data_IF_257372085103
#
_entry.id   IF_257372085103
#
_cell.length_a   1.000
_cell.length_b   1.000
_cell.length_c   1.000
_cell.angle_alpha   90.00
_cell.angle_beta   90.00
_cell.angle_gamma   90.00
#
_symmetry.space_group_name_H-M   'P 1'
#
loop_
_entity.id
_entity.type
_entity.pdbx_description
1 polymer ?
#
# COMPACT_ATOMS: atom_id res chain seq x y z
N UNK A 1 8.41 -24.63 -20.48
CA UNK A 1 6.62 -23.84 -20.49
C UNK A 1 7.27 -23.15 -19.59
N UNK A 2 6.57 -21.96 -19.73
CA UNK A 2 6.68 -20.56 -19.13
C UNK A 2 4.84 -20.76 -18.39
N UNK A 3 5.24 -20.47 -16.85
CA UNK A 3 3.96 -20.23 -15.96
C UNK A 3 3.90 -19.40 -14.95
N UNK A 4 2.86 -18.79 -14.89
CA UNK A 4 2.40 -17.91 -13.63
C UNK A 4 1.07 -18.82 -12.66
N UNK A 5 1.86 -19.15 -11.30
CA UNK A 5 0.49 -19.34 -10.51
C UNK A 5 0.66 -18.28 -9.67
N UNK A 6 -0.59 -17.99 -9.13
CA UNK A 6 -1.00 -16.86 -8.19
C UNK A 6 -1.87 -17.59 -6.90
N UNK A 7 -1.47 -17.31 -5.73
CA UNK A 7 -2.28 -18.35 -4.46
C UNK A 7 -2.37 -17.12 -4.18
N UNK A 8 -3.93 -16.91 -3.30
CA UNK A 8 -4.34 -15.50 -2.69
C UNK A 8 -5.35 -16.14 -1.72
N UNK A 9 -4.75 -15.59 -0.28
CA UNK A 9 -6.01 -15.98 0.95
C UNK A 9 -6.43 -14.57 1.90
N UNK A 10 -7.89 -14.69 1.64
CA UNK A 10 -7.88 -13.45 2.30
C UNK A 10 -9.06 -14.12 3.19
N UNK A 11 -9.20 -13.13 4.30
CA UNK A 11 -10.21 -13.60 5.88
C UNK A 11 -10.78 -11.81 6.22
N UNK A 12 -12.43 -11.53 6.03
CA UNK A 12 -12.72 -10.32 6.33
C UNK A 12 -13.96 -10.73 7.34
N UNK A 13 -13.86 -9.67 8.50
CA UNK A 13 -14.75 -9.61 9.63
C UNK A 13 -15.63 -8.37 9.29
N UNK A 14 -16.86 -8.38 9.16
CA UNK A 14 -17.58 -6.75 9.47
C UNK A 14 -18.55 -6.98 10.65
N UNK A 15 -19.09 -5.71 11.10
CA UNK A 15 -19.66 -5.67 12.20
C UNK A 15 -20.42 -4.47 11.86
N UNK A 16 -21.40 -4.29 12.21
CA UNK A 16 -22.58 -3.02 11.52
C UNK A 16 -23.66 -3.14 12.79
N UNK A 17 -23.91 -2.08 13.30
CA UNK A 17 -24.81 -1.78 14.11
C UNK A 17 -25.37 -0.38 14.57
N UNK A 18 -26.53 -0.82 14.88
CA UNK A 18 -27.32 1.10 15.54
C UNK A 18 -27.69 0.69 16.49
N UNK A 19 -27.37 1.75 17.75
CA UNK A 19 -27.67 1.44 19.33
C UNK A 19 -28.71 2.99 19.38
N UNK A 20 -29.92 2.65 18.89
CA UNK A 20 -30.67 4.58 18.92
C UNK A 20 -30.04 5.27 18.00
N UNK A 21 -29.67 6.79 18.58
CA UNK A 21 -29.04 8.25 17.90
C UNK A 21 -27.27 7.33 17.26
N UNK A 22 -26.65 6.33 17.76
CA UNK A 22 -25.36 5.94 17.46
C UNK A 22 -25.57 4.78 16.47
N UNK A 23 -24.55 4.91 15.36
CA UNK A 23 -24.41 4.25 14.08
C UNK A 23 -22.78 3.88 14.35
N UNK A 24 -22.28 2.46 14.20
CA UNK A 24 -21.41 1.94 14.52
C UNK A 24 -21.24 0.90 13.69
N UNK A 25 -19.86 1.07 12.94
CA UNK A 25 -19.06 0.00 12.04
C UNK A 25 -17.85 -0.65 12.22
N UNK A 26 -17.21 -1.53 12.29
CA UNK A 26 -16.24 -2.05 11.77
C UNK A 26 -15.91 -3.03 10.95
N UNK A 27 -14.60 -2.96 9.88
CA UNK A 27 -14.03 -4.17 9.03
C UNK A 27 -13.11 -4.56 9.66
N UNK A 28 -12.46 -5.40 10.03
CA UNK A 28 -11.13 -6.50 9.69
C UNK A 28 -11.01 -7.25 8.77
N UNK A 29 -9.73 -6.94 7.59
CA UNK A 29 -9.03 -7.87 6.53
C UNK A 29 -8.05 -8.05 6.83
N UNK A 30 -7.61 -9.64 6.62
CA UNK A 30 -6.57 -9.96 6.51
C UNK A 30 -6.27 -10.63 5.21
N UNK A 31 -5.08 -10.24 4.51
CA UNK A 31 -4.71 -10.67 3.36
C UNK A 31 -3.04 -10.96 3.15
N UNK A 32 -2.81 -12.17 2.43
CA UNK A 32 -1.76 -12.66 1.74
C UNK A 32 -1.81 -13.27 0.28
N UNK A 33 -0.72 -12.97 -0.43
CA UNK A 33 -0.14 -13.54 -1.66
C UNK A 33 0.70 -13.84 -2.29
N UNK A 34 0.35 -14.79 -2.93
CA UNK A 34 1.96 -15.45 -2.87
C UNK A 34 1.40 -15.80 -4.71
N UNK A 35 3.04 -14.99 -5.81
CA UNK A 35 3.15 -15.38 -6.78
C UNK A 35 4.40 -16.28 -7.68
N UNK A 36 4.18 -17.00 -8.23
CA UNK A 36 5.44 -17.67 -8.52
C UNK A 36 5.44 -17.83 -9.87
N UNK A 37 6.33 -17.05 -10.74
CA UNK A 37 6.58 -16.92 -12.04
C UNK A 37 7.83 -17.75 -12.46
N UNK A 38 7.56 -18.57 -13.51
CA UNK A 38 8.72 -19.78 -13.88
C UNK A 38 9.85 -19.02 -15.01
N UNK A 39 8.74 -17.57 -15.47
CA UNK A 39 9.39 -17.29 -16.71
C UNK A 39 10.76 -16.94 -16.94
N UNK A 40 10.97 -16.53 -15.27
CA UNK A 40 12.51 -15.62 -15.75
C UNK A 40 13.50 -16.80 -14.45
N UNK A 41 12.99 -18.38 -14.40
CA UNK A 41 13.85 -19.00 -13.82
C UNK A 41 15.41 -19.38 -14.65
N UNK A 42 16.44 -19.11 -14.36
CA UNK A 42 17.93 -18.72 -14.85
C UNK A 42 18.21 -17.35 -15.84
N UNK A 43 17.29 -16.58 -16.23
CA UNK A 43 17.24 -15.21 -16.63
C UNK A 43 17.99 -14.17 -15.06
N UNK A 44 17.34 -14.12 -13.86
CA UNK A 44 17.89 -13.37 -13.25
C UNK A 44 17.27 -14.24 -11.83
N UNK A 45 18.25 -14.37 -10.46
CA UNK A 45 17.76 -15.33 -9.60
C UNK A 45 17.02 -14.34 -8.53
N UNK A 46 17.12 -12.79 -8.78
CA UNK A 46 15.88 -12.19 -8.12
C UNK A 46 14.64 -12.13 -8.60
N UNK A 47 14.24 -12.21 -9.66
CA UNK A 47 13.25 -12.00 -10.48
C UNK A 47 12.33 -13.69 -10.60
N UNK A 48 13.14 -15.01 -9.93
CA UNK A 48 13.01 -16.10 -10.02
C UNK A 48 12.38 -16.25 -8.36
N UNK A 49 12.39 -15.89 -7.70
CA UNK A 49 12.30 -15.65 -6.21
C UNK A 49 10.66 -15.13 -6.04
N UNK A 50 10.05 -16.36 -5.94
CA UNK A 50 7.99 -15.90 -5.58
C UNK A 50 8.07 -14.28 -4.53
N UNK A 51 6.95 -13.64 -5.18
CA UNK A 51 6.68 -12.53 -4.95
C UNK A 51 5.79 -12.47 -4.46
N UNK A 52 5.55 -12.54 -2.70
CA UNK A 52 5.01 -12.58 -1.32
C UNK A 52 4.51 -11.30 -0.71
N UNK A 53 3.19 -10.91 -0.95
CA UNK A 53 2.43 -9.56 0.19
C UNK A 53 1.90 -10.06 1.25
N UNK A 54 1.78 -9.37 2.38
CA UNK A 54 0.82 -9.55 3.27
C UNK A 54 0.36 -8.42 3.87
N UNK A 55 -1.03 -8.48 4.31
CA UNK A 55 -1.32 -7.01 4.98
C UNK A 55 -2.73 -7.59 5.68
N UNK A 56 -2.70 -6.35 6.85
CA UNK A 56 -4.04 -6.37 7.71
C UNK A 56 -4.79 -5.07 7.61
N UNK A 57 -5.64 -4.53 7.15
CA UNK A 57 -6.66 -3.43 6.97
C UNK A 57 -7.53 -3.49 7.91
N UNK A 58 -8.03 -2.22 8.28
CA UNK A 58 -9.17 -2.09 9.12
C UNK A 58 -9.72 -0.91 8.80
N UNK A 59 -11.33 -0.87 9.34
CA UNK A 59 -12.12 -0.11 9.28
C UNK A 59 -12.97 0.39 9.93
N UNK A 60 -12.87 1.66 10.97
CA UNK A 60 -14.01 1.59 11.67
C UNK A 60 -14.45 3.15 11.47
N UNK A 61 -16.26 2.83 11.45
CA UNK A 61 -17.05 4.40 11.35
C UNK A 61 -18.15 4.21 12.34
N UNK A 62 -18.11 5.34 12.67
CA UNK A 62 -19.17 6.17 14.00
C UNK A 62 -19.73 7.16 13.52
N UNK A 63 -21.56 6.98 13.33
CA UNK A 63 -22.32 7.94 13.19
C UNK A 63 -22.95 8.49 14.35
N UNK A 64 -23.53 9.45 14.63
CA UNK A 64 -24.29 9.71 15.86
C UNK A 64 -25.31 10.96 15.12
N UNK A 65 -26.64 10.70 15.16
CA UNK A 65 -27.64 11.35 14.57
C UNK A 65 -27.87 12.00 13.42
N UNK A 66 -26.80 10.92 12.77
CA UNK A 66 -26.96 11.51 11.31
C UNK A 66 -25.93 12.86 11.00
N UNK A 67 -25.57 13.19 11.85
CA UNK A 67 -25.13 14.78 12.10
C UNK A 67 -23.96 14.61 11.87
N UNK A 68 -22.60 14.22 12.65
CA UNK A 68 -21.71 13.71 12.97
C UNK A 68 -21.41 12.07 12.19
N UNK A 69 -19.75 12.13 12.33
CA UNK A 69 -19.43 10.90 11.33
C UNK A 69 -18.25 10.98 11.15
N UNK A 70 -17.55 10.19 12.09
CA UNK A 70 -16.01 9.84 11.90
C UNK A 70 -15.42 8.49 11.42
N UNK A 71 -14.81 8.24 10.56
CA UNK A 71 -13.85 7.07 9.70
C UNK A 71 -12.60 7.05 10.04
N UNK A 72 -12.31 5.94 10.68
CA UNK A 72 -11.05 5.54 11.11
C UNK A 72 -10.34 4.48 10.11
N UNK A 73 -9.59 4.51 9.34
CA UNK A 73 -8.68 3.31 8.54
C UNK A 73 -7.57 3.37 8.87
N UNK A 74 -7.23 2.12 8.69
CA UNK A 74 -5.99 1.93 8.85
C UNK A 74 -5.56 0.57 7.37
N UNK A 75 -4.07 0.83 7.34
CA UNK A 75 -3.06 -0.20 6.11
C UNK A 75 -2.13 -0.52 7.35
N UNK A 76 -1.17 -2.15 7.86
CA UNK A 76 -0.41 -2.47 7.93
C UNK A 76 0.06 -3.55 6.66
N UNK A 77 1.36 -3.30 6.23
CA UNK A 77 1.03 -3.63 4.93
C UNK A 77 2.43 -4.37 5.33
N UNK A 78 3.40 -5.87 4.37
CA UNK A 78 4.44 -5.49 4.76
C UNK A 78 5.05 -6.32 3.34
N UNK A 79 6.18 -5.96 2.86
CA UNK A 79 6.65 -6.22 1.25
C UNK A 79 8.11 -6.68 2.02
N UNK A 80 8.36 -7.60 0.85
CA UNK A 80 9.70 -8.30 1.14
C UNK A 80 10.81 -7.42 0.27
N UNK A 81 10.74 -6.66 -0.45
CA UNK A 81 11.55 -5.11 -0.99
C UNK A 81 12.60 -4.76 -0.01
N UNK A 82 12.10 -4.76 1.28
CA UNK A 82 12.66 -4.02 2.50
C UNK A 82 13.55 -5.00 3.45
N UNK A 83 14.48 -4.24 3.86
CA UNK A 83 15.51 -5.75 4.92
C UNK A 83 15.04 -5.79 5.76
N UNK A 84 15.27 -6.92 6.63
CA UNK A 84 14.36 -7.35 8.00
C UNK A 84 14.17 -5.96 8.98
N UNK A 85 13.40 -5.84 9.73
CA UNK A 85 12.80 -4.49 10.48
C UNK A 85 12.54 -3.45 9.85
N UNK A 86 12.55 -3.61 8.57
CA UNK A 86 11.67 -1.99 7.45
C UNK A 86 10.68 -2.70 6.88
N UNK A 87 10.36 -3.96 6.95
CA UNK A 87 9.40 -4.70 5.63
C UNK A 87 7.93 -4.22 6.19
N UNK A 88 7.30 -3.72 7.08
CA UNK A 88 6.01 -3.55 7.47
C UNK A 88 6.08 -1.91 7.68
N UNK A 89 5.06 -1.54 6.95
CA UNK A 89 4.25 -0.05 6.90
C UNK A 89 2.94 -0.14 7.70
N UNK A 90 2.98 0.95 8.69
CA UNK A 90 1.53 1.39 9.24
C UNK A 90 1.23 2.34 8.37
N UNK A 91 -0.19 2.42 7.81
CA UNK A 91 -0.75 3.85 6.47
C UNK A 91 -2.11 4.50 7.24
N UNK A 92 -2.25 5.21 8.69
CA UNK A 92 -3.68 5.39 9.09
C UNK A 92 -3.97 6.47 8.56
N UNK A 93 -5.70 6.49 8.17
CA UNK A 93 -6.63 7.55 7.70
C UNK A 93 -8.06 8.08 8.53
N UNK A 94 -7.73 9.06 8.38
CA UNK A 94 -9.20 9.54 9.87
C UNK A 94 -9.81 10.35 8.59
N UNK A 95 -11.01 10.45 8.67
CA UNK A 95 -11.79 11.47 8.44
C UNK A 95 -12.72 11.77 9.52
N UNK A 96 -13.37 12.89 9.06
CA UNK A 96 -14.88 13.55 9.95
C UNK A 96 -15.64 14.20 9.15
N UNK A 97 -16.75 14.05 9.44
CA UNK A 97 -18.13 15.14 8.86
C UNK A 97 -19.29 15.31 9.52
N UNK A 98 -19.29 16.33 9.02
CA UNK A 98 -20.89 17.34 9.89
C UNK A 98 -21.55 17.71 9.39
N UNK A 99 -22.77 16.87 8.82
CA UNK A 99 -23.99 17.25 8.56
C UNK A 99 -25.11 18.43 9.05
N UNK A 100 -24.38 19.80 8.91
CA UNK A 100 -24.59 21.06 9.52
C UNK A 100 -26.82 20.97 8.96
N UNK A 101 -27.13 20.62 7.86
CA UNK A 101 -28.50 20.67 7.84
C UNK A 101 -29.25 19.74 8.93
N UNK A 102 -28.52 18.83 9.54
CA UNK A 102 -29.56 17.94 10.78
C UNK A 102 -29.48 18.49 11.91
N UNK A 103 -28.35 19.74 11.92
CA UNK A 103 -28.90 20.28 13.14
C UNK A 103 -30.05 21.22 13.78
N UNK A 104 -30.93 20.83 14.59
CA UNK A 104 -32.10 21.40 15.34
C UNK A 104 -32.50 22.83 14.97
N UNK A 105 -31.36 23.66 15.31
CA UNK A 105 -31.57 25.26 14.77
C UNK A 105 -31.74 25.32 13.17
N UNK A 106 -30.73 24.47 12.50
CA UNK A 106 -30.75 24.79 10.89
C UNK A 106 -32.24 24.77 9.76
N UNK A 107 -32.51 22.82 10.53
CA UNK A 107 -33.58 21.75 10.33
C UNK A 107 -34.45 23.19 10.32
N UNK A 108 -35.33 23.76 11.78
CA UNK A 108 -35.98 24.59 12.39
C UNK A 108 -36.11 26.03 10.65
N UNK A 109 -35.41 26.60 10.68
CA UNK A 109 -35.11 27.56 10.07
C UNK A 109 -34.76 27.76 8.28
N UNK A 110 -33.94 26.54 7.69
CA UNK A 110 -33.87 26.65 6.64
C UNK A 110 -34.27 24.94 6.14
N UNK A 111 -35.84 25.14 6.15
CA UNK A 111 -36.41 24.04 5.31
C UNK A 111 -36.01 23.90 4.09
N UNK A 112 -35.54 24.31 2.98
CA UNK A 112 -34.99 24.72 2.14
C UNK A 112 -33.93 23.99 1.76
N UNK A 113 -32.95 23.67 2.71
CA UNK A 113 -31.38 22.73 3.15
C UNK A 113 -31.72 21.44 3.43
N UNK A 114 -31.79 20.77 2.35
CA UNK A 114 -32.10 19.10 2.64
C UNK A 114 -30.63 18.67 2.94
N UNK A 115 -29.84 19.14 2.51
CA UNK A 115 -27.93 18.68 2.82
C UNK A 115 -27.04 19.85 2.84
N UNK A 116 -26.15 19.63 3.93
CA UNK A 116 -25.21 20.62 4.51
C UNK A 116 -23.87 20.28 4.72
N UNK A 117 -23.33 19.15 4.38
CA UNK A 117 -22.16 18.59 4.67
C UNK A 117 -20.85 19.01 4.76
N UNK A 118 -20.38 19.11 5.71
CA UNK A 118 -18.24 19.28 5.41
C UNK A 118 -17.99 18.37 5.75
N UNK A 119 -16.73 18.20 5.15
CA UNK A 119 -16.15 17.00 5.57
C UNK A 119 -14.79 17.03 5.21
N UNK A 120 -13.75 16.72 6.44
CA UNK A 120 -12.05 16.46 6.07
C UNK A 120 -11.65 15.39 6.29
N UNK A 121 -10.51 14.89 5.47
CA UNK A 121 -10.33 13.88 5.31
C UNK A 121 -8.35 13.83 5.85
N UNK A 122 -7.68 13.35 6.46
CA UNK A 122 -6.53 12.68 6.36
C UNK A 122 -5.37 11.70 5.88
N UNK A 123 -4.90 11.06 5.44
CA UNK A 123 -3.99 9.89 5.47
C UNK A 123 -2.80 9.72 4.85
N UNK A 124 -2.08 8.57 4.89
CA UNK A 124 -1.06 8.13 4.56
C UNK A 124 -1.07 7.20 4.07
N UNK A 125 -0.14 6.90 2.51
CA UNK A 125 -0.30 5.78 1.71
C UNK A 125 1.15 5.52 1.61
N UNK A 126 1.64 4.46 1.81
CA UNK A 126 2.59 3.53 1.18
C UNK A 126 2.58 3.24 0.40
N UNK A 127 4.16 3.44 -0.49
CA UNK A 127 4.37 2.67 -2.13
C UNK A 127 5.72 1.84 -1.49
N UNK A 128 5.51 0.70 -1.81
CA UNK A 128 7.09 -0.15 -1.94
C UNK A 128 8.01 -0.71 -3.03
N UNK A 129 7.50 -0.01 -4.05
CA UNK A 129 7.92 0.25 -5.65
C UNK A 129 9.17 1.12 -5.43
N UNK A 130 10.78 0.48 -5.41
CA UNK A 130 11.90 0.84 -5.47
C UNK A 130 12.29 1.39 -6.80
N UNK A 131 12.80 2.49 -7.07
CA UNK A 131 13.53 2.58 -8.52
C UNK A 131 12.60 2.50 -9.55
N UNK A 132 12.78 3.08 -11.35
CA UNK A 132 12.65 3.09 -12.31
C UNK A 132 12.25 1.76 -12.45
N UNK A 133 12.53 0.69 -12.32
CA UNK A 133 12.42 -1.01 -12.73
C UNK A 133 11.87 -1.93 -11.79
N UNK A 134 11.06 -1.56 -10.97
CA UNK A 134 11.00 -2.36 -10.34
C UNK A 134 11.53 -3.36 -10.05
N UNK A 135 12.78 -2.53 -8.75
CA UNK A 135 14.00 -3.51 -8.09
C UNK A 135 13.39 -4.25 -6.55
N UNK A 136 14.31 -5.34 -7.36
CA UNK A 136 13.37 -6.17 -6.21
C UNK A 136 14.51 -6.32 -5.05
N UNK A 137 14.42 -6.45 -4.04
CA UNK A 137 15.69 -6.31 -2.68
C UNK A 137 17.03 -5.68 -2.74
N UNK A 138 17.11 -4.44 -3.20
CA UNK A 138 17.38 -3.43 -3.31
C UNK A 138 18.36 -3.54 -1.70
N UNK A 139 18.68 -4.49 -0.78
CA UNK A 139 19.30 -4.53 0.35
C UNK A 139 20.41 -5.76 -0.12
N UNK A 140 19.99 -6.43 -1.20
CA UNK A 140 21.24 -7.33 -1.76
C UNK A 140 22.11 -6.60 -2.30
N UNK A 141 23.53 -7.15 -2.59
CA UNK A 141 24.00 -6.34 -3.42
C UNK A 141 24.31 -7.97 -4.88
N UNK A 142 23.95 -7.47 -5.96
CA UNK A 142 23.97 -7.78 -7.20
C UNK A 142 25.64 -8.06 -7.74
N UNK A 143 26.28 -8.78 -8.23
CA UNK A 143 27.86 -8.89 -9.34
C UNK A 143 26.63 -9.25 -11.10
N UNK A 144 27.91 -8.51 -11.87
CA UNK A 144 27.36 -9.10 -13.34
C UNK A 144 28.86 -9.63 -13.67
N UNK A 145 28.79 -9.90 -15.03
CA UNK A 145 30.07 -10.04 -15.90
C UNK A 145 30.30 -8.41 -16.15
N UNK A 146 31.24 -8.25 -16.29
CA UNK A 146 31.99 -7.22 -16.55
C UNK A 146 33.55 -7.12 -16.71
N UNK A 147 34.01 -6.41 -17.76
CA UNK A 147 35.38 -6.33 -18.16
C UNK A 147 35.88 -7.55 -18.05
N UNK A 148 37.29 -7.29 -17.65
CA UNK A 148 37.77 -8.84 -17.79
C UNK A 148 39.36 -8.68 -18.10
N UNK A 149 40.27 -9.87 -18.45
CA UNK A 149 41.81 -9.45 -19.06
C UNK A 149 41.77 -10.34 -20.01
N UNK A 150 42.53 -10.11 -20.70
CA UNK A 150 42.95 -10.80 -22.39
C UNK A 150 44.37 -11.56 -21.87
N UNK A 151 44.84 -12.61 -22.04
CA UNK A 151 45.97 -12.95 -21.80
C UNK A 151 46.30 -13.79 -23.68
N UNK A 152 47.64 -13.59 -23.63
CA UNK A 152 47.80 -14.43 -24.69
C UNK A 152 49.33 -14.81 -24.59
N UNK A 153 49.72 -16.17 -25.23
CA UNK A 153 50.98 -16.88 -25.14
C UNK A 153 50.60 -17.49 -26.47
N UNK A 154 51.76 -17.60 -27.00
CA UNK A 154 52.06 -18.22 -28.31
C UNK A 154 51.10 -18.80 -29.17
N UNK A 155 50.05 -17.67 -29.72
CA UNK A 155 48.96 -18.30 -30.97
C UNK A 155 47.74 -17.98 -30.53
N UNK A 156 47.80 -18.48 -28.62
CA UNK A 156 46.59 -18.69 -28.24
C UNK A 156 46.42 -17.47 -27.62
N UNK A 157 44.94 -17.06 -27.55
CA UNK A 157 44.37 -16.42 -26.66
C UNK A 157 42.98 -16.77 -25.61
N UNK A 158 43.42 -16.43 -24.44
CA UNK A 158 42.41 -16.80 -23.51
C UNK A 158 41.91 -15.54 -23.00
N UNK A 159 40.48 -15.47 -22.96
CA UNK A 159 39.61 -14.37 -22.37
C UNK A 159 39.25 -15.09 -21.04
N UNK A 160 39.53 -13.75 -19.88
CA UNK A 160 38.95 -14.15 -18.94
C UNK A 160 37.69 -12.84 -18.55
N UNK A 161 36.70 -13.31 -18.02
CA UNK A 161 35.74 -12.18 -17.49
C UNK A 161 35.96 -11.86 -16.06
N UNK A 162 35.60 -10.59 -15.41
CA UNK A 162 35.95 -10.13 -14.85
C UNK A 162 34.06 -10.14 -13.95
N UNK A 163 34.28 -9.71 -12.90
CA UNK A 163 33.04 -9.63 -12.19
C UNK A 163 32.95 -8.24 -11.58
N UNK A 164 31.85 -7.58 -11.60
CA UNK A 164 32.05 -5.88 -10.69
C UNK A 164 30.61 -5.99 -10.24
N UNK A 165 30.62 -5.16 -9.11
CA UNK A 165 28.70 -4.78 -8.60
C UNK A 165 28.49 -4.41 -9.63
N UNK A 166 27.03 -5.21 -9.95
CA UNK A 166 25.92 -4.64 -10.60
C UNK A 166 24.72 -3.71 -9.77
N UNK A 167 25.09 -3.45 -8.75
CA UNK A 167 24.26 -3.12 -7.36
C UNK A 167 24.76 -3.18 -6.10
N UNK A 168 24.94 -2.08 -5.90
CA UNK A 168 25.29 -2.20 -3.81
C UNK A 168 24.29 -2.29 -3.31
N UNK A 169 24.26 -2.51 -1.98
CA UNK A 169 23.19 -3.06 -1.22
C UNK A 169 22.71 -1.10 -0.18
N UNK A 170 21.64 -1.66 -0.49
CA UNK A 170 21.11 -0.36 -0.07
C UNK A 170 20.38 -1.10 1.59
N UNK A 171 20.34 -0.74 2.69
CA UNK A 171 20.02 -1.30 3.58
C UNK A 171 18.65 -0.33 4.64
N UNK A 172 19.52 0.83 4.18
CA UNK A 172 18.28 1.93 4.27
C UNK A 172 16.93 2.80 3.76
N UNK A 173 16.41 1.38 2.64
CA UNK A 173 15.70 1.86 1.96
C UNK A 173 14.05 1.38 2.86
N UNK A 174 13.06 2.58 2.89
CA UNK A 174 11.71 2.07 3.09
C UNK A 174 11.00 2.38 2.32
N UNK A 175 9.65 2.52 3.32
CA UNK A 175 7.86 2.74 2.65
C UNK A 175 8.78 4.15 1.94
N UNK A 176 7.97 4.88 0.71
CA UNK A 176 7.94 5.81 0.61
C UNK A 176 6.14 6.20 0.96
N UNK A 177 6.68 7.60 1.31
CA UNK A 177 5.04 7.84 2.38
C UNK A 177 4.30 9.23 1.91
N UNK A 178 3.10 9.09 0.82
CA UNK A 178 2.66 10.19 0.64
C UNK A 178 1.25 10.44 1.83
N UNK A 179 1.20 11.93 1.96
CA UNK A 179 0.75 12.63 3.21
C UNK A 179 -0.49 13.31 2.64
N UNK A 180 -1.90 13.10 2.51
CA UNK A 180 -2.79 12.97 1.73
C UNK A 180 -3.87 14.17 2.85
N UNK A 181 -4.76 15.57 2.34
CA UNK A 181 -5.28 16.02 3.20
C UNK A 181 -6.17 16.47 2.51
N UNK A 182 -7.92 16.53 2.74
CA UNK A 182 -9.12 16.79 1.66
C UNK A 182 -10.20 17.21 2.57
N UNK A 183 -10.19 18.79 2.31
CA UNK A 183 -11.66 19.32 2.48
C UNK A 183 -12.73 19.01 1.48
N UNK A 184 -13.68 18.66 1.96
CA UNK A 184 -15.28 18.80 1.00
C UNK A 184 -16.39 19.38 1.45
N UNK A 185 -17.56 19.97 0.44
CA UNK A 185 -18.14 20.21 0.88
C UNK A 185 -19.83 19.86 0.06
N UNK A 186 -20.31 19.02 0.39
CA UNK A 186 -21.65 18.74 -0.46
C UNK A 186 -23.12 19.42 0.15
N UNK A 187 -23.50 20.00 -1.02
CA UNK A 187 -24.67 20.31 -0.60
C UNK A 187 -25.91 19.93 -1.57
N UNK A 188 -27.51 19.69 -0.95
CA UNK A 188 -28.23 19.84 -1.93
C UNK A 188 -29.67 20.85 -1.26
N UNK A 189 -29.94 21.33 -2.17
CA UNK A 189 -30.92 22.17 -2.68
C UNK A 189 -32.40 21.79 -2.94
N UNK A 190 -33.34 22.20 -2.44
CA UNK A 190 -34.94 21.69 -3.04
C UNK A 190 -35.06 20.08 -3.41
N UNK A 191 -35.69 19.84 -3.40
CA UNK A 191 -36.29 18.36 -4.10
C UNK A 191 -36.96 18.82 -4.88
#
# INVERSE_FOLDING_TARGET
>A
SNGNRKEYLEAELHYDRTFGDHIVGAVFKYSQDKTIDTSQNGNDIMQGIDKRHQGLAGRFTYGWKYRYFFDFNFGYNGSENFAPGHQYGFFPAYSAAWNIAEEPIIKKHLKWMNMFKLRYSYGKVGNDVVGDNDQRFPYLSTFGASGGFNYADIGQKYEFTGLSYTHYATTAVTWEIATKHDIGIDFSLWD
#
